data_IF_640946058553
#
_entry.id   IF_640946058553
#
_cell.length_a   1.000
_cell.length_b   1.000
_cell.length_c   1.000
_cell.angle_alpha   90.00
_cell.angle_beta   90.00
_cell.angle_gamma   90.00
#
_symmetry.space_group_name_H-M   'P 1'
#
loop_
_entity.id
_entity.type
_entity.pdbx_description
1 polymer ?
#
# COMPACT_ATOMS: atom_id res chain seq x y z
N UNK A 1 -18.05 46.38 42.49
CA UNK A 1 -19.27 45.88 43.27
C UNK A 1 -19.59 44.69 42.60
N UNK A 2 -18.62 43.70 43.46
CA UNK A 2 -19.70 41.88 43.46
C UNK A 2 -19.60 41.05 42.43
N UNK A 3 -18.94 40.14 42.06
CA UNK A 3 -18.45 39.24 43.20
C UNK A 3 -19.62 38.13 42.58
N UNK A 4 -19.12 37.05 42.28
CA UNK A 4 -19.42 35.26 42.30
C UNK A 4 -19.71 34.71 41.24
N UNK A 5 -18.35 33.37 41.43
CA UNK A 5 -17.99 32.51 40.86
C UNK A 5 -19.64 31.31 40.59
N UNK A 6 -19.59 31.02 39.46
CA UNK A 6 -20.07 29.64 39.26
C UNK A 6 -19.60 28.76 37.94
N UNK A 7 -18.92 28.00 37.93
CA UNK A 7 -18.32 27.11 36.79
C UNK A 7 -19.95 26.41 36.82
N UNK A 8 -21.00 26.06 35.71
CA UNK A 8 -21.55 25.32 35.61
C UNK A 8 -20.92 23.91 35.57
N UNK A 9 -21.21 23.20 36.14
CA UNK A 9 -20.77 21.82 36.54
C UNK A 9 -21.80 20.99 35.37
N UNK A 10 -21.70 21.44 34.40
CA UNK A 10 -22.53 20.85 33.14
C UNK A 10 -22.03 19.04 33.08
N UNK A 11 -22.48 18.64 34.01
CA UNK A 11 -23.10 16.83 33.54
C UNK A 11 -23.92 16.89 32.65
N UNK A 12 -22.97 17.17 31.49
CA UNK A 12 -23.97 17.19 30.00
C UNK A 12 -23.24 15.49 29.62
N UNK A 13 -24.35 14.83 29.91
CA UNK A 13 -25.12 13.41 29.21
C UNK A 13 -24.38 13.07 28.09
N UNK A 14 -23.67 11.75 27.79
CA UNK A 14 -23.12 11.34 26.95
C UNK A 14 -24.13 11.55 25.38
N UNK A 15 -24.09 12.23 25.22
CA UNK A 15 -24.83 12.47 24.22
C UNK A 15 -24.23 10.93 23.04
N UNK A 16 -24.94 10.01 22.56
CA UNK A 16 -24.56 8.97 21.75
C UNK A 16 -23.80 9.30 20.58
N UNK A 17 -22.59 9.46 20.47
CA UNK A 17 -21.74 9.79 19.55
C UNK A 17 -21.90 8.39 18.34
N UNK A 18 -22.87 8.09 18.23
CA UNK A 18 -23.49 6.62 17.01
C UNK A 18 -24.69 7.55 16.34
N UNK A 19 -25.42 8.53 16.94
CA UNK A 19 -26.40 8.98 15.69
C UNK A 19 -26.18 9.84 14.62
N UNK A 20 -24.61 10.64 14.99
CA UNK A 20 -23.97 11.18 13.99
C UNK A 20 -23.18 10.67 12.63
N UNK A 21 -22.99 9.40 13.48
CA UNK A 21 -21.86 8.03 12.07
C UNK A 21 -23.01 7.98 11.28
N UNK A 22 -24.14 7.40 11.31
CA UNK A 22 -25.43 6.63 10.78
C UNK A 22 -25.89 8.05 9.90
N UNK A 23 -26.31 9.15 10.79
CA UNK A 23 -26.55 10.09 9.26
C UNK A 23 -25.48 10.86 8.15
N UNK A 24 -24.15 10.60 8.81
CA UNK A 24 -23.01 10.99 8.18
C UNK A 24 -22.69 10.04 6.98
N UNK A 25 -23.34 8.79 7.37
CA UNK A 25 -23.29 7.29 6.01
C UNK A 25 -24.42 7.21 5.60
N UNK A 26 -25.41 7.51 6.27
CA UNK A 26 -26.71 7.77 5.43
C UNK A 26 -27.07 8.78 4.22
N UNK A 27 -25.85 10.04 4.92
CA UNK A 27 -25.95 11.11 3.44
C UNK A 27 -24.91 10.83 2.77
N UNK A 28 -23.82 9.97 3.19
CA UNK A 28 -22.80 9.74 1.66
C UNK A 28 -23.28 8.51 0.95
N UNK A 29 -23.87 7.19 1.83
CA UNK A 29 -24.66 6.52 0.63
C UNK A 29 -25.95 7.22 -0.30
N UNK A 30 -26.39 8.28 0.46
CA UNK A 30 -27.89 8.98 -0.11
C UNK A 30 -26.73 9.45 -1.74
N UNK A 31 -26.04 10.20 -1.39
CA UNK A 31 -25.42 11.33 -2.15
C UNK A 31 -24.47 10.13 -3.12
N UNK A 32 -23.26 8.92 -2.92
CA UNK A 32 -22.65 8.05 -3.15
C UNK A 32 -23.41 6.55 -4.20
N UNK A 33 -24.89 6.25 -3.34
CA UNK A 33 -25.24 5.31 -3.58
C UNK A 33 -26.11 5.30 -4.61
N UNK A 34 -26.25 6.44 -5.48
CA UNK A 34 -27.36 6.45 -6.54
C UNK A 34 -26.72 5.39 -7.50
N UNK A 35 -26.96 4.27 -7.65
CA UNK A 35 -27.16 3.13 -8.88
C UNK A 35 -26.47 2.89 -10.00
N UNK A 36 -25.14 3.88 -9.18
CA UNK A 36 -24.01 3.20 -10.39
C UNK A 36 -23.89 1.88 -9.99
N UNK A 37 -23.85 0.95 -10.34
CA UNK A 37 -23.10 -0.26 -10.02
C UNK A 37 -21.39 -0.26 -10.26
N UNK A 38 -20.93 -0.68 -9.04
CA UNK A 38 -19.44 -0.98 -8.91
C UNK A 38 -18.38 -0.75 -10.14
N UNK A 39 -18.60 0.07 -10.87
CA UNK A 39 -17.75 0.11 -12.30
C UNK A 39 -17.05 1.30 -11.84
N UNK A 40 -15.83 0.88 -11.62
CA UNK A 40 -14.57 1.51 -11.18
C UNK A 40 -14.45 2.62 -12.51
N UNK A 41 -14.67 4.04 -12.34
CA UNK A 41 -14.85 5.08 -12.94
C UNK A 41 -13.17 5.88 -13.81
N UNK A 42 -13.07 4.77 -14.81
CA UNK A 42 -12.03 4.60 -15.73
C UNK A 42 -11.25 3.72 -16.21
N UNK A 43 -12.37 2.45 -16.23
CA UNK A 43 -12.49 1.59 -17.73
C UNK A 43 -13.13 1.88 -18.72
N UNK A 44 -12.99 3.16 -19.39
CA UNK A 44 -13.01 3.07 -20.49
C UNK A 44 -12.30 1.68 -21.10
N UNK A 45 -13.10 0.67 -21.54
CA UNK A 45 -12.47 -0.48 -22.39
C UNK A 45 -11.75 0.27 -23.33
N UNK A 46 -10.19 0.75 -23.06
CA UNK A 46 -9.42 1.19 -24.49
C UNK A 46 -9.75 0.07 -25.72
N UNK A 47 -10.31 0.15 -26.77
CA UNK A 47 -10.26 -0.95 -27.48
C UNK A 47 -9.27 -1.11 -28.09
N UNK A 48 -8.41 -2.56 -27.28
CA UNK A 48 -7.32 -3.16 -27.77
C UNK A 48 -6.24 -1.84 -27.46
N UNK A 49 -5.58 -1.66 -26.73
CA UNK A 49 -4.09 -0.46 -26.60
C UNK A 49 -4.32 -1.38 -25.18
N UNK A 50 -3.36 -2.81 -25.82
CA UNK A 50 -2.69 -3.68 -24.80
C UNK A 50 -1.34 -3.00 -23.93
N UNK A 51 -1.75 -2.69 -22.70
CA UNK A 51 -0.74 -2.10 -21.99
C UNK A 51 0.58 -2.32 -21.86
N UNK A 52 1.45 -1.11 -21.80
CA UNK A 52 2.96 -1.25 -22.24
C UNK A 52 2.97 -2.70 -21.22
N UNK A 53 3.31 -3.76 -22.28
CA UNK A 53 3.86 -4.89 -21.76
C UNK A 53 5.77 -4.61 -21.24
N UNK A 54 5.92 -4.54 -19.74
CA UNK A 54 7.04 -4.61 -19.53
C UNK A 54 8.27 -5.67 -19.68
N UNK A 55 9.22 -5.53 -20.78
CA UNK A 55 9.82 -6.21 -21.82
C UNK A 55 11.19 -6.17 -20.67
N UNK A 56 11.33 -5.64 -19.58
CA UNK A 56 12.19 -5.91 -19.13
C UNK A 56 12.52 -6.29 -17.41
N UNK A 57 11.58 -6.61 -17.41
CA UNK A 57 11.20 -7.68 -15.87
C UNK A 57 11.78 -8.88 -16.07
N UNK A 58 12.59 -8.89 -15.05
CA UNK A 58 13.48 -10.61 -15.00
C UNK A 58 13.29 -11.46 -13.61
N UNK A 59 13.24 -12.33 -13.89
CA UNK A 59 12.82 -13.50 -12.70
C UNK A 59 13.83 -14.00 -12.20
N UNK A 60 13.70 -14.04 -11.20
CA UNK A 60 14.79 -14.59 -9.86
C UNK A 60 14.59 -15.50 -8.90
N UNK A 61 15.03 -16.62 -8.52
CA UNK A 61 14.47 -17.27 -7.42
C UNK A 61 15.84 -17.01 -6.29
N UNK A 62 14.39 -16.44 -5.16
CA UNK A 62 15.42 -16.31 -3.91
C UNK A 62 14.98 -17.09 -2.46
N UNK A 63 15.56 -17.19 -1.58
CA UNK A 63 15.19 -17.85 -0.08
C UNK A 63 14.76 -16.33 0.83
N UNK A 64 14.06 -16.73 0.89
CA UNK A 64 13.30 -15.88 2.53
C UNK A 64 14.47 -16.16 4.10
N UNK A 65 14.76 -14.84 3.61
CA UNK A 65 16.12 -14.77 5.32
C UNK A 65 15.17 -15.13 6.55
N UNK A 66 13.60 -15.17 6.52
CA UNK A 66 13.48 -15.45 8.10
C UNK A 66 12.58 -16.74 8.09
N UNK A 67 12.42 -17.53 6.90
CA UNK A 67 11.94 -18.58 6.91
C UNK A 67 12.61 -20.04 5.99
N UNK A 68 13.35 -19.34 4.89
CA UNK A 68 14.31 -20.41 4.32
C UNK A 68 13.53 -20.93 3.17
N UNK A 69 12.29 -20.09 3.32
CA UNK A 69 11.42 -20.79 1.64
C UNK A 69 11.89 -20.03 1.00
N UNK A 70 12.00 -21.03 -0.98
CA UNK A 70 12.50 -20.39 -1.93
C UNK A 70 11.25 -20.03 -2.49
N UNK A 71 11.22 -18.69 -3.30
CA UNK A 71 10.18 -18.55 -3.87
C UNK A 71 10.81 -17.30 -4.72
N UNK A 72 9.77 -17.18 -6.58
CA UNK A 72 9.96 -16.15 -7.23
C UNK A 72 9.95 -14.58 -7.38
N UNK A 73 11.20 -13.79 -7.47
CA UNK A 73 10.45 -12.42 -7.36
C UNK A 73 10.80 -11.64 -8.98
N UNK A 74 9.93 -10.90 -8.66
CA UNK A 74 10.19 -10.23 -11.05
C UNK A 74 10.80 -8.71 -10.53
N UNK A 75 12.13 -8.65 -10.92
CA UNK A 75 12.82 -7.14 -10.66
C UNK A 75 12.56 -6.51 -11.94
N UNK A 76 12.04 -5.04 -12.00
CA UNK A 76 12.02 -4.50 -12.96
C UNK A 76 13.34 -3.54 -13.57
N UNK A 77 14.08 -3.70 -14.04
CA UNK A 77 15.84 -3.52 -14.53
C UNK A 77 15.63 -2.15 -14.99
N UNK A 78 14.38 -1.73 -15.57
CA UNK A 78 14.50 -0.43 -16.19
C UNK A 78 14.40 0.72 -15.05
N UNK A 79 14.00 0.66 -13.84
CA UNK A 79 13.60 1.21 -12.89
C UNK A 79 15.54 1.54 -12.30
N UNK A 80 16.42 0.56 -12.70
CA UNK A 80 17.86 0.68 -12.53
C UNK A 80 18.16 0.07 -11.00
N UNK A 81 19.17 0.91 -10.42
CA UNK A 81 19.48 0.28 -9.03
C UNK A 81 18.77 0.89 -8.11
N UNK A 82 17.70 -0.09 -7.44
CA UNK A 82 16.56 0.30 -6.39
C UNK A 82 16.91 -0.58 -5.37
N UNK A 83 16.40 -0.31 -4.03
CA UNK A 83 15.92 -1.11 -2.30
C UNK A 83 14.36 -0.96 -2.60
N UNK A 84 13.93 -2.11 -2.26
CA UNK A 84 12.30 -2.50 -2.21
C UNK A 84 12.34 -3.46 -0.86
N UNK A 85 10.76 -3.28 -0.26
CA UNK A 85 10.76 -4.34 0.84
C UNK A 85 9.41 -4.82 0.21
N UNK A 86 9.68 -6.15 -0.06
CA UNK A 86 8.52 -7.32 -0.28
C UNK A 86 8.18 -8.29 0.82
N UNK A 87 7.05 -8.44 0.60
CA UNK A 87 6.39 -9.76 1.76
C UNK A 87 7.18 -11.32 1.62
N UNK A 88 7.33 -11.92 2.33
CA UNK A 88 7.24 -13.51 2.05
C UNK A 88 6.08 -14.10 1.88
N UNK A 89 5.93 -15.30 0.86
CA UNK A 89 4.30 -15.51 0.43
C UNK A 89 3.84 -16.68 1.88
N UNK A 90 5.04 -16.70 2.18
CA UNK A 90 4.72 -18.06 3.35
C UNK A 90 4.39 -17.46 4.86
N UNK A 91 5.88 -16.52 5.33
CA UNK A 91 5.53 -15.97 6.62
C UNK A 91 5.43 -14.51 6.52
N UNK A 92 4.92 -13.82 5.63
CA UNK A 92 4.71 -12.72 6.02
C UNK A 92 5.79 -11.83 6.77
N UNK A 93 6.71 -11.99 6.50
CA UNK A 93 8.16 -10.94 6.90
C UNK A 93 8.32 -10.21 5.73
N UNK A 94 9.37 -8.93 6.02
CA UNK A 94 9.20 -7.79 5.27
C UNK A 94 10.34 -8.66 5.00
N UNK A 95 11.26 -8.88 3.67
CA UNK A 95 12.18 -8.86 2.95
C UNK A 95 12.76 -7.64 1.91
N UNK A 96 14.05 -7.22 2.49
CA UNK A 96 14.62 -5.84 2.16
C UNK A 96 15.29 -6.68 0.67
N UNK A 97 15.20 -6.37 -0.74
CA UNK A 97 15.66 -6.72 -2.05
C UNK A 97 16.57 -5.32 -2.34
N UNK A 98 17.84 -5.44 -2.76
CA UNK A 98 18.95 -4.23 -3.42
C UNK A 98 19.18 -5.01 -5.08
N UNK A 99 18.51 -4.35 -5.64
CA UNK A 99 18.95 -4.67 -7.20
C UNK A 99 19.75 -3.97 -7.10
N UNK A 100 21.20 -4.10 -7.96
CA UNK A 100 22.27 -3.33 -8.59
C UNK A 100 22.25 -3.82 -10.10
N UNK A 101 21.82 -2.37 -11.07
CA UNK A 101 21.76 -2.31 -12.58
C UNK A 101 22.82 -1.47 -13.12
N UNK A 102 23.76 -2.06 -14.22
CA UNK A 102 24.68 -1.15 -15.00
C UNK A 102 24.48 0.07 -15.52
N UNK A 103 24.46 1.02 -15.21
CA UNK A 103 23.32 2.22 -16.05
C UNK A 103 23.62 2.25 -17.54
N UNK A 104 24.54 1.25 -18.01
CA UNK A 104 24.90 1.64 -19.32
C UNK A 104 24.37 0.32 -20.93
N UNK A 105 24.42 -0.47 -19.73
CA UNK A 105 23.89 -2.06 -20.51
C UNK A 105 22.47 -2.16 -19.76
N UNK A 106 22.02 -1.96 -18.82
CA UNK A 106 21.18 -1.86 -18.21
C UNK A 106 20.64 -3.58 -17.57
N UNK A 107 21.79 -4.41 -17.22
CA UNK A 107 22.06 -5.68 -17.34
C UNK A 107 22.01 -5.93 -15.64
N UNK A 108 21.44 -6.80 -14.99
CA UNK A 108 21.63 -7.02 -13.41
C UNK A 108 22.71 -7.07 -13.04
N UNK A 109 23.45 -6.18 -12.44
CA UNK A 109 25.08 -6.48 -11.62
C UNK A 109 25.23 -7.55 -10.30
N UNK A 110 24.01 -6.98 -9.59
CA UNK A 110 24.10 -7.42 -8.51
C UNK A 110 22.41 -7.34 -7.62
N UNK A 111 22.41 -8.48 -7.17
CA UNK A 111 21.19 -8.98 -5.88
C UNK A 111 21.26 -9.01 -5.05
N UNK A 112 21.32 -8.40 -3.27
CA UNK A 112 21.36 -8.56 -2.42
C UNK A 112 19.64 -8.59 -1.77
N UNK A 113 19.33 -9.73 -0.59
CA UNK A 113 18.21 -10.18 -0.03
C UNK A 113 19.04 -10.25 1.56
N UNK A 114 18.07 -9.35 2.39
CA UNK A 114 18.06 -9.17 3.35
C UNK A 114 17.12 -9.30 4.51
N UNK A 115 17.41 -9.02 5.59
CA UNK A 115 15.80 -9.08 6.62
C UNK A 115 15.67 -7.38 6.56
N UNK A 116 14.36 -6.83 6.88
CA UNK A 116 14.29 -5.36 6.89
C UNK A 116 14.45 -4.21 8.27
N UNK A 117 15.08 -4.96 9.19
CA UNK A 117 15.90 -5.27 10.58
C UNK A 117 17.68 -4.89 9.89
N UNK A 118 18.02 -5.29 9.05
CA UNK A 118 19.42 -5.36 8.82
C UNK A 118 20.03 -4.58 8.14
N UNK A 119 20.85 -3.70 8.72
CA UNK A 119 21.04 -1.97 7.82
C UNK A 119 22.07 -2.90 7.03
N UNK A 120 21.83 -2.95 5.54
CA UNK A 120 22.51 -3.00 4.54
C UNK A 120 23.51 -2.49 3.65
#
# INVERSE_FOLDING_TARGET
>A
MNDQGRRPSESGELLEDDEVLDAAVEQWLAEHSSGQSDEWPGHELLDDEEGPVNEALHEVEIHCPYCDTPFTVFLDLDEGSLTNIIDCERCCQPIQVRQQVDPISGELEGLDIGQDDDVL
#
